data_IF_039016822549
#
_entry.id   IF_039016822549
#
_cell.length_a   1.000
_cell.length_b   1.000
_cell.length_c   1.000
_cell.angle_alpha   90.00
_cell.angle_beta   90.00
_cell.angle_gamma   90.00
#
_symmetry.space_group_name_H-M   'P 1'
#
loop_
_entity.id
_entity.type
_entity.pdbx_description
1 polymer ?
#
# COMPACT_ATOMS: atom_id res chain seq x y z
N UNK A 1 6.43 -25.98 -9.38
CA UNK A 1 5.88 -25.30 -10.79
C UNK A 1 4.64 -24.13 -10.46
N UNK A 2 3.88 -24.10 -9.71
CA UNK A 2 2.95 -23.23 -9.33
C UNK A 2 3.09 -21.92 -9.15
N UNK A 3 4.07 -21.95 -8.75
CA UNK A 3 4.89 -20.44 -7.97
C UNK A 3 5.30 -19.93 -9.24
N UNK A 4 6.31 -20.74 -9.79
CA UNK A 4 6.71 -20.23 -11.07
C UNK A 4 5.90 -19.80 -12.43
N UNK A 5 4.46 -20.43 -12.69
CA UNK A 5 4.29 -19.86 -13.69
C UNK A 5 3.14 -18.55 -13.33
N UNK A 6 2.64 -18.37 -11.82
CA UNK A 6 2.37 -16.89 -11.42
C UNK A 6 3.39 -16.41 -11.25
N UNK A 7 4.53 -16.37 -10.91
CA UNK A 7 5.81 -15.41 -11.78
C UNK A 7 5.65 -14.86 -13.04
N UNK A 8 5.70 -15.78 -13.93
CA UNK A 8 5.24 -15.65 -15.29
C UNK A 8 4.00 -14.04 -15.58
N UNK A 9 3.16 -14.61 -14.69
CA UNK A 9 1.77 -13.42 -14.75
C UNK A 9 2.22 -12.84 -14.48
N UNK A 10 3.01 -12.14 -12.89
CA UNK A 10 3.01 -11.08 -12.48
C UNK A 10 3.83 -10.34 -13.08
N UNK A 11 2.92 -9.22 -13.70
CA UNK A 11 4.27 -8.16 -14.68
C UNK A 11 5.29 -7.36 -13.36
N UNK A 12 6.07 -7.22 -14.37
CA UNK A 12 7.67 -6.34 -13.86
C UNK A 12 7.17 -5.26 -13.53
N UNK A 13 7.76 -5.09 -12.05
CA UNK A 13 7.85 -3.47 -11.57
C UNK A 13 8.75 -2.37 -12.17
N UNK A 14 8.60 -1.42 -13.02
CA UNK A 14 8.98 -0.12 -13.31
C UNK A 14 9.41 1.06 -12.47
N UNK A 15 8.82 0.85 -11.15
CA UNK A 15 8.81 2.05 -10.35
C UNK A 15 7.63 3.02 -10.80
N UNK A 16 7.19 3.04 -12.04
CA UNK A 16 6.02 3.95 -12.65
C UNK A 16 4.84 3.98 -11.53
N UNK A 17 3.65 5.20 -11.48
CA UNK A 17 2.96 5.25 -10.80
C UNK A 17 1.64 4.59 -10.91
N UNK A 18 1.93 3.90 -12.15
CA UNK A 18 0.31 2.94 -12.42
C UNK A 18 0.65 1.35 -11.24
N UNK A 19 1.92 1.52 -10.56
CA UNK A 19 1.58 0.47 -9.65
C UNK A 19 2.46 0.54 -8.14
N UNK A 20 1.87 0.81 -7.09
CA UNK A 20 2.23 1.19 -5.88
C UNK A 20 3.89 -0.06 -5.59
N UNK A 21 4.69 0.18 -5.03
CA UNK A 21 5.60 -0.84 -5.01
C UNK A 21 5.05 -1.82 -3.40
N UNK A 22 4.53 -1.26 -2.61
CA UNK A 22 3.93 -1.95 -1.29
C UNK A 22 3.09 -3.06 -1.91
N UNK A 23 2.03 -2.91 -2.72
CA UNK A 23 0.97 -3.61 -3.60
C UNK A 23 1.65 -4.81 -4.13
N UNK A 24 2.70 -4.48 -5.17
CA UNK A 24 3.10 -5.20 -6.37
C UNK A 24 4.60 -6.56 -5.20
N UNK A 25 5.06 -5.80 -4.26
CA UNK A 25 5.89 -6.58 -3.16
C UNK A 25 4.84 -7.98 -2.69
N UNK A 26 3.94 -7.24 -2.26
CA UNK A 26 3.14 -8.31 -1.53
C UNK A 26 2.37 -9.52 -2.16
N UNK A 27 2.34 -9.14 -3.51
CA UNK A 27 1.74 -10.18 -4.68
C UNK A 27 2.85 -11.10 -4.66
N UNK A 28 4.29 -10.34 -5.28
CA UNK A 28 5.01 -11.33 -5.75
C UNK A 28 5.65 -12.12 -3.80
N UNK A 29 5.76 -11.41 -2.58
CA UNK A 29 5.91 -12.09 -1.80
C UNK A 29 5.16 -13.60 -1.30
N UNK A 30 3.61 -13.08 -1.63
CA UNK A 30 2.54 -14.47 -1.64
C UNK A 30 2.87 -14.93 -3.25
N UNK A 31 3.42 -14.93 -3.94
CA UNK A 31 4.00 -16.31 -5.00
C UNK A 31 5.15 -16.99 -4.53
N UNK A 32 6.49 -16.14 -4.00
CA UNK A 32 7.26 -17.07 -3.70
C UNK A 32 7.15 -17.55 -2.04
N UNK A 33 6.07 -17.48 -1.62
CA UNK A 33 5.82 -17.78 -0.18
C UNK A 33 4.69 -19.30 -0.71
N UNK A 34 4.68 -19.67 -1.78
CA UNK A 34 4.03 -20.79 -2.33
C UNK A 34 5.19 -21.74 -2.84
N UNK A 35 6.58 -21.54 -2.55
CA UNK A 35 7.94 -22.07 -3.26
C UNK A 35 8.59 -22.39 -1.62
N UNK A 36 9.44 -23.69 -2.11
CA UNK A 36 10.13 -23.86 -0.95
C UNK A 36 11.66 -22.96 -1.53
N UNK A 37 11.81 -21.75 -1.97
CA UNK A 37 12.83 -20.90 -2.21
C UNK A 37 13.44 -20.34 -1.24
N UNK A 38 15.31 -20.76 -1.06
CA UNK A 38 15.40 -20.00 0.02
C UNK A 38 15.85 -18.28 -0.60
N UNK A 39 16.31 -17.60 0.42
CA UNK A 39 16.58 -15.86 0.31
C UNK A 39 17.37 -15.88 -0.94
N UNK A 40 18.30 -16.28 -1.44
CA UNK A 40 18.83 -15.89 -2.27
C UNK A 40 18.08 -16.30 -3.98
N UNK A 41 17.59 -17.82 -3.66
CA UNK A 41 16.47 -17.64 -5.44
C UNK A 41 15.43 -16.70 -4.98
N UNK A 42 14.79 -16.17 -3.86
CA UNK A 42 13.77 -15.33 -3.89
C UNK A 42 14.40 -13.62 -4.55
N UNK A 43 15.95 -13.34 -3.73
CA UNK A 43 15.84 -12.31 -4.18
C UNK A 43 16.45 -12.29 -5.94
N UNK A 44 17.30 -13.29 -6.35
CA UNK A 44 17.03 -13.37 -7.90
C UNK A 44 15.90 -13.42 -8.84
N UNK A 45 14.99 -13.79 -8.53
CA UNK A 45 13.15 -13.81 -8.84
C UNK A 45 13.26 -12.27 -8.45
N UNK A 46 13.27 -11.25 -7.49
CA UNK A 46 12.91 -10.55 -7.25
C UNK A 46 13.78 -9.95 -8.30
N UNK A 47 14.62 -9.43 -8.90
CA UNK A 47 15.98 -8.76 -9.75
C UNK A 47 15.37 -9.39 -10.73
N UNK A 48 14.96 -10.06 -11.75
CA UNK A 48 14.37 -10.71 -12.82
C UNK A 48 12.97 -9.87 -13.01
N UNK A 49 12.22 -9.69 -11.87
CA UNK A 49 11.02 -9.05 -12.12
C UNK A 49 11.13 -7.16 -11.74
N UNK A 50 12.14 -6.51 -11.41
CA UNK A 50 12.22 -5.28 -11.85
C UNK A 50 12.95 -5.15 -13.56
N UNK A 51 12.17 -3.83 -13.41
CA UNK A 51 12.69 -3.27 -14.84
C UNK A 51 13.14 -1.73 -14.57
N UNK A 52 13.29 -1.18 -15.96
CA UNK A 52 13.81 0.54 -15.94
C UNK A 52 14.07 1.15 -15.13
N UNK A 53 14.09 1.98 -14.42
CA UNK A 53 14.02 2.72 -13.34
C UNK A 53 14.55 2.08 -12.11
N UNK A 54 13.24 0.58 -11.89
CA UNK A 54 13.68 0.26 -10.31
C UNK A 54 14.40 -0.32 -10.45
N UNK A 55 14.70 -1.24 -11.75
CA UNK A 55 15.75 -2.49 -11.84
C UNK A 55 17.65 -1.67 -11.32
N UNK A 56 17.44 -0.16 -12.11
CA UNK A 56 18.72 0.53 -11.32
C UNK A 56 18.64 0.02 -10.04
N UNK A 57 17.98 1.31 -9.49
CA UNK A 57 17.63 1.52 -7.76
C UNK A 57 17.86 0.11 -7.03
N UNK A 58 17.53 -1.33 -7.64
CA UNK A 58 17.70 -2.10 -6.96
C UNK A 58 19.20 -2.87 -7.20
N UNK A 59 19.88 -2.24 -8.06
CA UNK A 59 21.25 -2.85 -8.64
C UNK A 59 22.10 -1.79 -7.88
N UNK A 60 21.68 -0.61 -8.06
CA UNK A 60 23.15 0.12 -6.75
C UNK A 60 22.43 -0.15 -5.26
N UNK A 61 21.54 -0.46 -4.69
CA UNK A 61 21.58 -1.09 -3.36
C UNK A 61 21.93 -2.60 -3.02
N UNK A 62 22.44 -3.84 -4.26
CA UNK A 62 22.59 -4.82 -4.13
C UNK A 62 24.31 -4.47 -4.47
N UNK A 63 24.92 -3.82 -5.14
CA UNK A 63 26.21 -3.78 -5.24
C UNK A 63 26.82 -2.68 -4.15
N UNK A 64 26.00 -1.60 -3.75
CA UNK A 64 26.59 -0.66 -2.94
C UNK A 64 26.24 -0.43 -1.28
N UNK A 65 25.38 -1.54 -0.71
CA UNK A 65 24.60 -1.71 0.29
C UNK A 65 24.26 -2.50 0.95
N UNK A 66 23.90 -3.50 0.43
CA UNK A 66 23.27 -4.87 0.91
C UNK A 66 23.12 -6.00 0.21
N UNK A 67 22.96 -7.04 0.00
CA UNK A 67 22.10 -8.09 -0.24
C UNK A 67 21.36 -9.11 0.48
N UNK A 68 21.04 -8.58 2.11
CA UNK A 68 19.76 -9.07 2.56
C UNK A 68 18.61 -8.63 2.21
N UNK A 69 17.40 -9.73 1.99
CA UNK A 69 16.44 -9.52 1.22
C UNK A 69 15.80 -8.60 2.01
N UNK A 70 15.62 -8.51 3.15
CA UNK A 70 14.82 -7.78 3.99
C UNK A 70 14.98 -6.49 4.09
N UNK A 71 16.79 -5.79 3.81
CA UNK A 71 16.64 -4.78 4.39
C UNK A 71 16.93 -4.05 2.89
N UNK A 72 16.71 -5.04 1.43
CA UNK A 72 16.70 -4.96 0.61
C UNK A 72 15.39 -4.25 0.20
N UNK A 73 14.62 -5.21 0.42
CA UNK A 73 12.71 -4.80 0.60
C UNK A 73 12.78 -3.18 1.02
N UNK A 74 13.20 -2.82 2.58
CA UNK A 74 13.27 -2.07 3.22
C UNK A 74 13.27 -0.54 2.60
N UNK A 75 14.34 -0.66 2.03
CA UNK A 75 15.31 0.20 1.12
C UNK A 75 14.45 0.58 -0.43
N UNK A 76 14.16 -0.61 -1.13
CA UNK A 76 13.39 -0.21 -2.26
C UNK A 76 11.68 0.62 -1.95
N UNK A 77 10.87 0.34 -0.51
CA UNK A 77 10.22 0.45 0.00
C UNK A 77 10.44 2.22 0.27
N UNK A 78 11.28 2.32 0.89
CA UNK A 78 12.03 4.27 1.62
C UNK A 78 12.22 4.72 0.04
N UNK A 79 12.62 4.14 -0.86
CA UNK A 79 13.13 5.01 -2.02
C UNK A 79 11.79 5.11 -3.06
N UNK A 80 10.67 4.29 -2.69
CA UNK A 80 9.50 4.77 -3.40
C UNK A 80 8.56 5.11 -3.02
N UNK A 81 8.41 5.38 -1.27
CA UNK A 81 7.32 6.02 -0.56
C UNK A 81 7.89 6.53 0.57
N UNK A 82 9.27 6.85 0.50
CA UNK A 82 9.96 7.26 1.89
C UNK A 82 9.46 9.04 1.63
N UNK A 83 8.65 9.37 1.40
CA UNK A 83 7.74 11.04 0.94
C UNK A 83 6.48 10.56 1.39
N UNK A 84 6.08 9.38 1.85
CA UNK A 84 4.62 9.19 2.41
C UNK A 84 4.84 8.71 3.72
N UNK A 85 5.06 9.62 4.36
CA UNK A 85 4.99 10.09 5.76
C UNK A 85 3.54 9.60 6.70
N UNK A 86 3.46 9.98 7.77
CA UNK A 86 2.27 10.40 8.16
C UNK A 86 1.74 11.40 8.17
N UNK A 87 2.31 12.67 8.01
CA UNK A 87 2.01 14.11 7.57
C UNK A 87 1.07 13.96 6.15
N UNK A 88 2.00 13.13 5.16
CA UNK A 88 1.15 13.01 3.51
C UNK A 88 0.35 12.44 3.46
N UNK A 89 -0.54 11.31 4.48
CA UNK A 89 -1.39 10.65 4.83
C UNK A 89 -2.67 11.49 4.94
N UNK A 90 -2.05 12.19 6.04
CA UNK A 90 -3.38 13.78 6.52
C UNK A 90 -3.27 14.21 5.87
N UNK A 91 -2.72 14.86 5.08
CA UNK A 91 -3.10 15.89 4.01
C UNK A 91 -3.66 15.40 3.10
N UNK A 92 -3.56 13.94 2.74
CA UNK A 92 -4.71 13.73 1.65
C UNK A 92 -5.54 12.82 2.00
N UNK A 93 -5.60 12.98 3.52
CA UNK A 93 -7.40 12.90 3.95
C UNK A 93 -7.79 13.99 3.95
N UNK A 94 -7.43 15.07 4.48
CA UNK A 94 -8.03 16.58 3.77
C UNK A 94 -8.57 16.37 2.98
N UNK A 95 -7.71 16.13 1.53
CA UNK A 95 -8.57 16.53 0.18
C UNK A 95 -9.45 15.40 0.26
N UNK A 96 -9.73 14.24 0.44
CA UNK A 96 -10.16 13.05 -0.11
C UNK A 96 -11.55 12.87 -0.10
N UNK A 97 -11.84 13.11 -1.46
CA UNK A 97 -13.29 12.83 -1.63
C UNK A 97 -14.16 11.58 -2.35
N UNK A 98 -15.09 11.73 -2.12
CA UNK A 98 -15.54 10.24 -3.86
C UNK A 98 -15.89 10.70 -4.84
N UNK A 99 -15.03 10.07 -5.88
CA UNK A 99 -14.89 10.80 -7.00
C UNK A 99 -16.31 9.75 -7.58
N UNK A 100 -17.10 11.47 -8.54
CA UNK A 100 -17.83 10.73 -9.20
C UNK A 100 -17.53 9.40 -9.98
N UNK A 101 -19.34 8.37 -9.95
CA UNK A 101 -19.03 7.50 -10.43
C UNK A 101 -18.41 5.52 -9.50
N UNK A 102 -17.83 6.38 -8.69
CA UNK A 102 -17.05 5.37 -7.50
C UNK A 102 -18.02 4.58 -6.68
N UNK A 103 -17.85 3.20 -6.64
CA UNK A 103 -18.51 2.90 -6.11
C UNK A 103 -17.83 3.53 -4.22
N UNK A 104 -19.10 3.26 -3.43
CA UNK A 104 -19.39 3.79 -2.31
C UNK A 104 -18.20 2.91 -1.35
N UNK A 105 -18.46 1.72 -1.50
CA UNK A 105 -17.75 0.58 -1.15
C UNK A 105 -15.74 0.68 -1.43
N UNK A 106 -15.89 1.31 -2.78
CA UNK A 106 -13.97 1.60 -3.06
C UNK A 106 -13.74 2.90 -2.67
N UNK A 107 -14.50 3.63 -2.16
CA UNK A 107 -14.21 4.98 -1.37
C UNK A 107 -13.79 4.61 -0.16
N UNK A 108 -15.00 3.73 0.92
CA UNK A 108 -14.62 3.51 1.89
C UNK A 108 -13.43 3.13 2.51
N UNK A 109 -13.31 2.16 1.50
CA UNK A 109 -11.53 1.37 1.50
C UNK A 109 -10.40 2.12 1.55
N UNK A 110 -10.56 3.02 0.35
CA UNK A 110 -9.56 3.93 -0.22
C UNK A 110 -9.05 5.03 1.13
N UNK A 111 -10.15 5.57 1.68
CA UNK A 111 -10.40 6.55 2.50
C UNK A 111 -9.66 6.13 4.13
N UNK A 112 -10.34 4.39 4.39
CA UNK A 112 -9.92 3.94 5.41
C UNK A 112 -8.19 3.27 5.54
N UNK A 113 -8.12 3.32 4.23
CA UNK A 113 -6.06 2.86 3.61
C UNK A 113 -5.80 4.02 4.48
N UNK A 114 -6.00 5.25 3.42
CA UNK A 114 -5.49 6.04 3.80
C UNK A 114 -5.42 6.62 5.49
N UNK A 115 -6.44 6.53 6.19
CA UNK A 115 -6.48 6.71 7.58
C UNK A 115 -5.86 5.95 8.60
N UNK A 116 -5.59 4.93 8.19
CA UNK A 116 -4.64 3.67 8.77
C UNK A 116 -2.87 4.29 8.92
N UNK A 117 -2.58 5.05 7.65
CA UNK A 117 -1.49 5.46 7.53
C UNK A 117 -1.35 7.36 8.16
N UNK A 118 -2.27 7.51 7.71
CA UNK A 118 -2.22 8.76 8.69
C UNK A 118 -2.02 9.19 10.32
N UNK A 119 -2.82 8.19 10.74
CA UNK A 119 -3.51 7.95 12.37
C UNK A 119 -3.28 6.29 12.18
N UNK A 120 -2.10 5.87 12.52
CA UNK A 120 -1.71 4.68 12.66
C UNK A 120 -2.40 3.95 14.56
N UNK A 121 -2.44 2.93 14.80
CA UNK A 121 -3.09 1.91 15.40
C UNK A 121 -2.13 2.00 16.81
N UNK A 122 -2.03 2.59 17.67
CA UNK A 122 -1.19 2.50 18.90
C UNK A 122 -1.05 1.07 19.52
N UNK A 123 0.32 0.44 19.76
CA UNK A 123 0.22 -0.83 20.55
C UNK A 123 -0.58 -0.98 21.60
N UNK A 124 -0.72 -0.21 22.43
CA UNK A 124 -1.26 0.38 23.74
C UNK A 124 -3.19 1.13 23.59
N UNK A 125 -3.19 1.17 22.37
CA UNK A 125 -4.52 1.80 22.17
C UNK A 125 -5.66 1.24 23.15
N UNK A 126 -6.22 1.77 23.75
CA UNK A 126 -7.63 1.60 24.86
C UNK A 126 -8.53 1.51 23.73
N UNK A 127 -10.09 0.89 23.95
CA UNK A 127 -11.29 0.71 23.66
C UNK A 127 -11.60 2.57 23.56
N UNK A 128 -11.46 3.18 23.67
CA UNK A 128 -11.63 4.49 23.69
C UNK A 128 -11.05 5.00 22.87
N UNK A 129 -10.08 4.95 22.31
CA UNK A 129 -8.96 5.57 21.00
C UNK A 129 -9.53 4.74 20.18
N UNK A 130 -9.88 3.05 20.09
CA UNK A 130 -10.40 2.81 18.81
C UNK A 130 -11.58 3.63 18.64
N UNK A 131 -12.29 3.42 20.02
CA UNK A 131 -14.11 4.51 18.91
C UNK A 131 -13.55 5.96 18.99
N UNK A 132 -12.83 6.66 19.37
CA UNK A 132 -12.64 7.74 18.79
C UNK A 132 -11.99 7.78 17.09
N UNK A 133 -11.15 7.26 17.27
CA UNK A 133 -10.40 7.02 15.81
C UNK A 133 -11.86 6.36 14.16
N UNK A 134 -12.56 5.16 14.90
CA UNK A 134 -13.94 4.98 13.88
C UNK A 134 -14.80 5.90 13.82
N UNK A 135 -14.96 7.14 14.92
CA UNK A 135 -15.36 8.43 14.99
C UNK A 135 -15.06 9.29 13.89
N UNK A 136 -13.63 9.53 14.17
CA UNK A 136 -13.00 10.36 12.98
C UNK A 136 -12.98 9.98 11.64
N UNK A 137 -13.15 8.57 11.20
CA UNK A 137 -13.27 7.70 10.27
C UNK A 137 -14.46 7.71 9.09
N UNK A 138 -15.78 7.76 10.41
CA UNK A 138 -16.74 7.74 10.14
C UNK A 138 -16.92 9.49 9.69
N UNK A 139 -16.72 10.32 10.60
CA UNK A 139 -16.53 12.07 10.10
C UNK A 139 -16.27 12.66 8.70
N UNK A 140 -14.97 11.89 8.75
CA UNK A 140 -14.53 12.22 7.30
C UNK A 140 -15.44 11.11 5.88
N UNK A 141 -15.26 10.27 6.08
CA UNK A 141 -16.31 9.53 5.38
C UNK A 141 -17.76 10.24 4.85
N UNK A 142 -18.50 10.71 5.84
CA UNK A 142 -19.46 11.38 5.62
C UNK A 142 -19.30 12.78 4.91
N UNK A 143 -17.71 13.59 4.90
CA UNK A 143 -17.45 14.71 4.51
C UNK A 143 -16.99 14.59 2.71
N UNK A 144 -16.85 13.66 2.46
CA UNK A 144 -16.33 13.03 1.38
C UNK A 144 -17.35 12.33 0.33
N UNK A 145 -18.57 12.46 0.64
CA UNK A 145 -19.90 12.25 0.23
C UNK A 145 -20.47 13.58 -0.29
N UNK A 146 -20.81 13.37 -1.71
CA UNK A 146 -21.77 14.07 -1.96
C UNK A 146 -23.11 14.54 -1.75
N UNK A 147 -23.58 15.79 -1.61
CA UNK A 147 -24.53 15.90 -1.25
C UNK A 147 -25.85 15.33 -0.67
N UNK A 148 -26.38 14.72 -2.08
CA UNK A 148 -27.14 13.71 -2.30
C UNK A 148 -27.38 12.28 -1.11
N UNK A 149 -26.14 11.92 -1.57
CA UNK A 149 -25.92 10.57 -0.72
C UNK A 149 -25.12 10.89 0.88
N UNK A 150 -24.67 11.84 1.08
CA UNK A 150 -24.84 12.37 2.57
C UNK A 150 -25.93 12.69 3.38
N UNK A 151 -27.13 13.18 2.76
CA UNK A 151 -28.38 13.41 3.51
C UNK A 151 -29.29 11.59 3.55
N UNK A 152 -29.54 10.62 2.31
CA UNK A 152 -29.82 9.71 2.31
C UNK A 152 -28.77 8.59 3.04
N UNK A 153 -27.53 8.64 4.06
CA UNK A 153 -26.56 8.06 4.61
C UNK A 153 -26.88 8.88 6.54
N UNK A 154 -27.13 10.19 6.43
CA UNK A 154 -27.72 10.86 7.67
C UNK A 154 -29.03 10.86 8.06
N UNK A 155 -29.97 10.89 7.06
CA UNK A 155 -31.23 10.19 7.50
C UNK A 155 -31.89 8.71 6.80
N UNK A 156 -30.75 7.90 6.91
CA UNK A 156 -31.44 6.46 6.82
C UNK A 156 -32.35 6.24 8.62
N UNK A 157 -34.05 6.06 8.34
CA UNK A 157 -34.95 5.81 10.27
C UNK A 157 -34.22 4.28 10.39
#
# INVERSE_FOLDING_TARGET
QRAQTMLIQLQNFTGGPSTRFDRWIKLFENIVAMSNWNEKEKMNMLVTKMAGSAHDILQNILESVTQDYKEVKRLLQERFHGNENQDFFQTQLEEVKRHPGEAILDYGFRLKNIFEHGYPKGEDDTKTDETTRLQMLRQKFLQGLDKTLRNKVRYKP
#
